data_IF_306966118203
#
_entry.id   IF_306966118203
#
_cell.length_a   1.000
_cell.length_b   1.000
_cell.length_c   1.000
_cell.angle_alpha   90.00
_cell.angle_beta   90.00
_cell.angle_gamma   90.00
#
_symmetry.space_group_name_H-M   'P 1'
#
loop_
_entity.id
_entity.type
_entity.pdbx_description
1 polymer ?
#
# COMPACT_ATOMS: atom_id res chain seq x y z
N UNK A 1 -29.74 -11.19 -11.09
CA UNK A 1 -28.18 -11.67 -10.43
C UNK A 1 -27.43 -10.95 -10.98
N UNK A 2 -26.90 -10.00 -10.16
CA UNK A 2 -25.80 -8.97 -10.45
C UNK A 2 -24.62 -10.44 -10.47
N UNK A 3 -24.09 -10.36 -11.63
CA UNK A 3 -22.53 -11.07 -12.32
C UNK A 3 -21.40 -10.30 -11.03
N UNK A 4 -21.25 -11.32 -10.46
CA UNK A 4 -19.92 -10.65 -9.26
C UNK A 4 -18.90 -11.02 -10.46
N UNK A 5 -18.21 -9.86 -10.64
CA UNK A 5 -16.68 -10.50 -11.49
C UNK A 5 -15.63 -11.30 -10.46
N UNK A 6 -15.21 -12.13 -10.92
CA UNK A 6 -14.34 -13.18 -10.40
C UNK A 6 -12.91 -12.02 -9.14
N UNK A 7 -12.79 -12.38 -8.21
CA UNK A 7 -11.95 -11.57 -7.72
C UNK A 7 -10.77 -11.61 -8.25
N UNK A 8 -9.60 -10.77 -8.60
CA UNK A 8 -8.34 -10.83 -8.13
C UNK A 8 -7.92 -10.40 -7.15
N UNK A 9 -6.45 -10.17 -6.86
CA UNK A 9 -5.28 -10.48 -5.98
C UNK A 9 -4.39 -10.20 -6.16
N UNK A 10 -3.58 -9.15 -5.95
CA UNK A 10 -2.03 -8.46 -6.63
C UNK A 10 -0.85 -9.27 -5.88
N UNK A 11 -0.11 -9.81 -6.35
CA UNK A 11 1.10 -10.65 -5.80
C UNK A 11 1.47 -9.77 -5.28
N UNK A 12 2.33 -9.59 -4.21
CA UNK A 12 3.00 -8.47 -3.87
C UNK A 12 5.01 -9.22 -3.94
N UNK A 13 4.77 -10.25 -3.82
CA UNK A 13 6.62 -10.73 -4.79
C UNK A 13 6.45 -11.85 -5.86
N UNK A 14 7.01 -12.07 -6.86
CA UNK A 14 7.78 -13.00 -7.74
C UNK A 14 6.59 -14.33 -7.29
N UNK A 15 7.08 -14.81 -6.32
CA UNK A 15 6.98 -15.90 -5.28
C UNK A 15 5.16 -16.25 -4.93
N UNK A 16 4.76 -15.38 -4.82
CA UNK A 16 3.65 -15.07 -4.23
C UNK A 16 1.96 -15.67 -4.85
N UNK A 17 2.44 -16.08 -5.87
CA UNK A 17 1.19 -16.69 -6.97
C UNK A 17 0.48 -17.76 -7.02
N UNK A 18 1.40 -18.48 -6.37
CA UNK A 18 0.23 -19.66 -5.48
C UNK A 18 -0.52 -18.91 -4.09
N UNK A 19 -0.12 -18.65 -2.94
CA UNK A 19 -0.97 -18.06 -1.92
C UNK A 19 -1.93 -17.07 -2.54
N UNK A 20 -1.48 -16.14 -3.94
CA UNK A 20 -2.41 -15.36 -4.35
C UNK A 20 -3.78 -16.20 -4.96
N UNK A 21 -3.65 -17.46 -5.49
CA UNK A 21 -4.17 -18.04 -6.40
C UNK A 21 -5.35 -18.67 -5.25
N UNK A 22 -4.79 -19.37 -3.88
CA UNK A 22 -5.60 -19.64 -2.88
C UNK A 22 -6.80 -18.59 -2.52
N UNK A 23 -5.91 -17.28 -2.02
CA UNK A 23 -6.64 -16.04 -1.74
C UNK A 23 -8.04 -15.95 -2.65
N UNK A 24 -7.74 -15.97 -3.69
CA UNK A 24 -9.22 -15.45 -4.45
C UNK A 24 -9.66 -16.83 -4.79
N UNK A 25 -9.47 -17.92 -4.41
CA UNK A 25 -10.56 -18.78 -4.75
C UNK A 25 -11.17 -18.92 -3.41
N UNK A 26 -10.22 -18.98 -2.12
CA UNK A 26 -11.33 -18.69 -1.04
C UNK A 26 -11.96 -17.43 -1.17
N UNK A 27 -12.14 -16.39 -1.49
CA UNK A 27 -12.61 -15.39 -1.78
C UNK A 27 -13.60 -15.69 -2.35
N UNK A 28 -13.66 -16.27 -3.85
CA UNK A 28 -14.52 -16.50 -4.25
C UNK A 28 -15.62 -17.30 -3.75
N UNK A 29 -15.61 -18.50 -2.46
CA UNK A 29 -15.79 -19.50 -1.65
C UNK A 29 -16.67 -18.09 -0.68
N UNK A 30 -16.21 -16.81 -0.68
CA UNK A 30 -16.81 -15.93 0.81
C UNK A 30 -15.79 -16.34 1.95
N UNK A 31 -15.12 -16.77 1.81
CA UNK A 31 -13.77 -16.67 2.67
C UNK A 31 -12.52 -15.55 2.55
N UNK A 32 -11.78 -14.43 3.68
CA UNK A 32 -11.06 -14.06 2.91
C UNK A 32 -9.91 -13.82 4.22
N UNK A 33 -8.66 -14.27 3.71
CA UNK A 33 -7.41 -14.93 4.63
C UNK A 33 -6.26 -13.85 3.99
N UNK A 34 -5.68 -13.13 4.83
CA UNK A 34 -4.27 -12.32 4.40
C UNK A 34 -3.59 -13.26 3.74
N UNK A 35 -2.38 -12.62 2.85
CA UNK A 35 -1.62 -12.79 1.54
C UNK A 35 -0.77 -13.69 2.89
N UNK A 36 -0.21 -12.93 3.45
CA UNK A 36 1.02 -13.27 4.71
C UNK A 36 0.87 -14.83 5.34
N UNK A 37 -0.67 -15.14 5.40
CA UNK A 37 -0.94 -16.24 6.59
C UNK A 37 -0.56 -17.17 5.47
N UNK A 38 -1.44 -17.48 4.51
CA UNK A 38 -1.62 -18.19 3.33
C UNK A 38 0.10 -18.82 2.50
N UNK A 39 0.96 -17.24 2.60
CA UNK A 39 2.31 -17.57 2.44
C UNK A 39 2.77 -18.23 3.27
N UNK A 40 2.63 -18.32 4.56
CA UNK A 40 3.45 -18.85 5.77
C UNK A 40 2.91 -20.29 5.63
N UNK A 41 1.52 -20.36 5.59
CA UNK A 41 0.99 -22.20 5.30
C UNK A 41 1.45 -23.02 4.10
N UNK A 42 1.82 -21.56 2.68
CA UNK A 42 2.33 -22.63 1.86
C UNK A 42 3.82 -22.84 1.44
N UNK A 43 4.77 -21.99 3.07
CA UNK A 43 6.10 -22.05 3.22
C UNK A 43 7.20 -22.31 2.23
N UNK A 44 6.84 -21.22 1.90
CA UNK A 44 7.55 -20.59 0.45
C UNK A 44 9.06 -20.83 0.61
N UNK A 45 9.63 -21.10 -0.26
CA UNK A 45 11.01 -21.34 -0.45
C UNK A 45 11.61 -20.38 -1.96
N UNK A 46 12.88 -20.42 -1.60
CA UNK A 46 13.75 -19.76 -2.73
C UNK A 46 13.17 -20.14 -4.47
N UNK A 47 12.80 -21.12 -4.96
CA UNK A 47 12.14 -21.71 -5.89
C UNK A 47 10.67 -21.38 -6.28
N UNK A 48 9.99 -20.42 -5.11
CA UNK A 48 8.26 -20.91 -5.11
C UNK A 48 7.73 -21.46 -4.30
N UNK A 49 6.59 -21.73 -4.91
CA UNK A 49 6.25 -22.92 -4.24
C UNK A 49 5.15 -23.82 -5.39
N UNK A 50 5.14 -24.91 -4.70
CA UNK A 50 4.74 -26.40 -5.64
C UNK A 50 3.20 -26.29 -5.52
N UNK A 51 3.07 -27.47 -6.67
CA UNK A 51 1.32 -27.68 -6.22
C UNK A 51 1.48 -28.60 -4.54
N UNK A 52 1.83 -28.95 -4.28
CA UNK A 52 1.89 -29.60 -3.41
C UNK A 52 1.49 -28.86 -1.73
N UNK A 53 2.62 -27.85 -2.17
CA UNK A 53 2.71 -26.63 -0.89
C UNK A 53 1.20 -25.49 -1.18
N UNK A 54 0.89 -25.73 -2.28
CA UNK A 54 -0.56 -24.84 -2.81
C UNK A 54 -1.32 -26.16 -1.78
N UNK A 55 -1.71 -27.00 -2.36
CA UNK A 55 -2.33 -28.55 -1.82
C UNK A 55 -2.45 -28.25 -0.23
N UNK A 56 -1.17 -28.33 0.46
CA UNK A 56 -1.37 -28.21 1.76
C UNK A 56 -1.72 -27.22 2.62
N UNK A 57 -1.48 -26.06 1.89
CA UNK A 57 -2.11 -24.65 2.62
C UNK A 57 -3.41 -24.87 2.15
N UNK A 58 -3.84 -25.03 0.87
CA UNK A 58 -5.53 -25.09 0.26
C UNK A 58 -6.40 -26.12 1.38
N UNK A 59 -5.94 -27.26 1.81
CA UNK A 59 -6.55 -28.09 2.99
C UNK A 59 -6.62 -27.51 4.22
N UNK A 60 -5.59 -27.06 4.82
CA UNK A 60 -5.17 -26.30 6.17
C UNK A 60 -6.65 -25.13 5.98
N UNK A 61 -7.04 -24.35 5.29
CA UNK A 61 -8.43 -23.70 5.09
C UNK A 61 -9.26 -24.09 4.39
N UNK A 62 -9.53 -25.45 4.97
CA UNK A 62 -10.77 -26.12 4.28
C UNK A 62 -11.24 -26.45 3.44
N UNK A 63 -10.56 -26.19 1.96
CA UNK A 63 -10.31 -26.61 0.97
C UNK A 63 -9.83 -28.03 0.17
N UNK A 64 -10.57 -29.04 -0.20
CA UNK A 64 -10.14 -30.20 -1.03
C UNK A 64 -9.47 -29.95 -1.89
N UNK A 65 -8.39 -30.88 -2.23
CA UNK A 65 -7.27 -30.50 -3.73
C UNK A 65 -7.37 -31.41 -4.33
N UNK A 66 -7.56 -31.28 -5.43
CA UNK A 66 -6.77 -32.46 -6.71
C UNK A 66 -6.17 -32.05 -7.30
N UNK A 67 -4.89 -32.75 -7.87
CA UNK A 67 -4.45 -32.30 -8.70
C UNK A 67 -4.30 -32.85 -9.86
N UNK A 68 -4.08 -32.49 -11.28
CA UNK A 68 -4.42 -33.29 -12.21
C UNK A 68 -3.69 -32.77 -13.33
N UNK A 69 -3.41 -33.99 -14.33
CA UNK A 69 -3.18 -33.75 -16.05
C UNK A 69 -4.19 -33.78 -16.64
N UNK A 70 -4.55 -32.77 -17.65
CA UNK A 70 -5.73 -32.92 -18.29
C UNK A 70 -5.48 -31.88 -19.49
N UNK A 71 -6.39 -32.29 -20.38
CA UNK A 71 -6.28 -31.29 -21.65
C UNK A 71 -7.54 -30.75 -21.89
N UNK A 72 -7.09 -29.75 -23.39
CA UNK A 72 -8.26 -28.88 -23.14
C UNK A 72 -9.51 -29.00 -22.84
N UNK A 73 -9.94 -29.87 -23.89
CA UNK A 73 -11.35 -30.44 -23.61
C UNK A 73 -12.21 -30.66 -22.31
N UNK A 74 -11.14 -31.85 -21.87
CA UNK A 74 -11.66 -31.69 -20.18
C UNK A 74 -11.42 -30.77 -19.52
N UNK A 75 -10.44 -29.68 -19.30
CA UNK A 75 -10.72 -28.30 -18.96
C UNK A 75 -12.08 -27.59 -18.81
N UNK A 76 -12.53 -27.55 -20.91
CA UNK A 76 -13.51 -27.01 -20.91
C UNK A 76 -15.12 -27.38 -20.87
N UNK A 77 -14.91 -28.91 -20.36
CA UNK A 77 -16.06 -29.68 -20.41
C UNK A 77 -16.73 -30.45 -19.46
N UNK A 78 -15.29 -30.64 -18.27
CA UNK A 78 -15.49 -31.53 -17.30
C UNK A 78 -15.10 -30.95 -16.12
N UNK A 79 -13.64 -30.19 -15.91
CA UNK A 79 -13.48 -29.34 -15.05
C UNK A 79 -14.46 -28.73 -14.12
N UNK A 80 -14.00 -28.85 -13.15
CA UNK A 80 -15.23 -28.17 -12.14
C UNK A 80 -14.22 -26.50 -11.71
N UNK A 81 -14.67 -25.70 -12.69
CA UNK A 81 -13.97 -24.10 -11.74
C UNK A 81 -14.33 -23.22 -10.60
N UNK A 82 -13.63 -22.57 -9.91
CA UNK A 82 -12.32 -22.19 -10.42
C UNK A 82 -11.50 -23.26 -10.00
N UNK A 83 -10.36 -23.06 -11.12
CA UNK A 83 -9.40 -23.80 -10.73
C UNK A 83 -7.69 -23.13 -10.86
N UNK A 84 -6.64 -23.73 -10.20
CA UNK A 84 -5.54 -23.80 -10.26
C UNK A 84 -4.77 -24.27 -11.27
N UNK A 85 -4.25 -23.56 -12.10
CA UNK A 85 -3.12 -23.98 -13.51
C UNK A 85 -1.40 -23.72 -13.71
N UNK A 86 -0.86 -24.36 -13.80
CA UNK A 86 1.01 -24.35 -14.05
C UNK A 86 0.95 -23.48 -15.35
N UNK A 87 1.07 -22.37 -15.00
CA UNK A 87 1.35 -21.47 -16.08
C UNK A 87 2.75 -21.03 -16.50
N UNK A 88 3.31 -21.14 -18.01
CA UNK A 88 4.61 -20.42 -18.80
C UNK A 88 5.69 -21.31 -17.61
N UNK A 89 5.19 -22.79 -17.08
CA UNK A 89 5.92 -23.74 -16.22
C UNK A 89 6.68 -23.23 -15.24
N UNK A 90 6.20 -21.94 -14.78
CA UNK A 90 6.82 -20.98 -13.43
C UNK A 90 6.11 -20.17 -12.73
N UNK A 91 4.86 -20.37 -13.34
CA UNK A 91 3.30 -19.49 -12.57
C UNK A 91 2.28 -19.71 -12.42
N UNK A 92 1.80 -19.46 -11.26
CA UNK A 92 0.35 -19.81 -10.80
C UNK A 92 -0.64 -19.01 -11.49
N UNK A 93 -1.80 -19.81 -12.56
CA UNK A 93 -2.97 -18.77 -12.25
C UNK A 93 -4.46 -19.23 -11.94
N UNK A 94 -5.37 -18.86 -11.55
CA UNK A 94 -6.51 -19.43 -11.72
C UNK A 94 -7.30 -19.05 -13.08
N UNK A 95 -7.96 -20.74 -13.44
CA UNK A 95 -9.55 -20.13 -14.35
C UNK A 95 -10.49 -20.26 -13.73
N UNK A 96 -11.36 -19.55 -13.92
CA UNK A 96 -12.39 -19.26 -13.59
C UNK A 96 -13.71 -19.05 -14.51
N UNK A 97 -13.48 -19.17 -15.60
CA UNK A 97 -14.68 -19.33 -16.48
C UNK A 97 -14.16 -19.72 -17.95
N UNK A 98 -15.12 -21.18 -18.56
CA UNK A 98 -14.57 -20.81 -19.78
C UNK A 98 -16.11 -20.57 -20.76
N UNK A 99 -16.15 -19.70 -22.08
CA UNK A 99 -16.85 -19.03 -22.58
C UNK A 99 -16.72 -19.01 -24.20
N UNK A 100 -17.52 -19.90 -25.04
CA UNK A 100 -17.31 -19.59 -26.27
C UNK A 100 -15.66 -20.02 -26.94
N UNK A 101 -15.00 -20.89 -26.73
CA UNK A 101 -13.77 -21.02 -27.04
C UNK A 101 -12.41 -19.69 -26.79
N UNK A 102 -12.89 -19.18 -25.22
CA UNK A 102 -12.16 -18.28 -24.34
C UNK A 102 -12.15 -19.09 -23.26
N UNK A 103 -11.16 -18.92 -22.63
CA UNK A 103 -10.43 -19.29 -21.45
C UNK A 103 -10.18 -18.19 -20.61
N UNK A 104 -10.99 -17.63 -19.48
CA UNK A 104 -10.84 -16.53 -18.50
C UNK A 104 -10.37 -16.74 -17.14
N UNK A 105 -9.27 -15.64 -17.66
CA UNK A 105 -7.65 -16.42 -16.47
C UNK A 105 -7.77 -14.96 -15.60
N UNK A 106 -7.75 -15.12 -13.66
CA UNK A 106 -7.36 -14.32 -13.16
C UNK A 106 -5.97 -15.01 -12.53
N UNK A 107 -4.67 -13.45 -13.40
CA UNK A 107 -3.42 -13.35 -13.12
C UNK A 107 -3.27 -13.03 -11.87
N UNK A 108 -2.65 -13.11 -10.71
CA UNK A 108 -1.86 -12.61 -9.59
C UNK A 108 -0.93 -11.43 -9.99
N UNK A 109 -0.38 -11.56 -11.44
CA UNK A 109 0.75 -10.48 -11.63
C UNK A 109 0.15 -9.51 -12.49
N UNK A 110 -0.98 -10.02 -12.95
CA UNK A 110 -1.45 -9.28 -14.58
C UNK A 110 -2.95 -8.61 -14.52
N UNK A 111 -3.55 -9.42 -13.34
CA UNK A 111 -5.39 -8.78 -13.50
C UNK A 111 -5.89 -10.24 -14.25
N UNK A 112 -7.29 -9.86 -14.42
CA UNK A 112 -8.35 -10.80 -15.11
C UNK A 112 -8.02 -10.51 -16.38
N UNK A 113 -7.50 -11.75 -17.06
CA UNK A 113 -7.29 -11.63 -18.43
C UNK A 113 -8.65 -12.76 -19.42
N UNK A 114 -8.34 -12.71 -20.74
CA UNK A 114 -9.17 -13.67 -21.55
C UNK A 114 -8.36 -14.01 -22.40
N UNK A 115 -7.74 -15.78 -23.17
CA UNK A 115 -7.25 -15.82 -24.26
C UNK A 115 -8.01 -16.84 -24.51
N UNK A 116 -7.60 -16.74 -26.24
CA UNK A 116 -7.99 -17.61 -27.24
C UNK A 116 -7.99 -19.43 -26.56
N UNK A 117 -8.19 -20.09 -27.21
CA UNK A 117 -7.83 -21.32 -26.49
C UNK A 117 -6.76 -22.05 -27.09
N UNK A 118 -6.08 -21.55 -28.81
CA UNK A 118 -4.92 -21.36 -28.79
C UNK A 118 -3.67 -21.15 -27.99
N UNK A 119 -3.74 -20.14 -27.91
CA UNK A 119 -2.82 -18.99 -26.76
C UNK A 119 -2.90 -19.51 -25.25
N UNK A 120 -3.89 -20.18 -25.21
CA UNK A 120 -4.01 -20.67 -23.80
C UNK A 120 -3.00 -22.08 -23.83
N UNK A 121 -3.70 -22.42 -24.67
CA UNK A 121 -2.58 -24.38 -24.94
C UNK A 121 -0.92 -24.15 -24.98
N UNK A 122 -0.73 -22.60 -25.80
CA UNK A 122 0.58 -22.47 -25.78
C UNK A 122 1.18 -22.22 -24.55
N UNK A 123 0.47 -21.76 -23.80
CA UNK A 123 1.11 -21.37 -22.35
C UNK A 123 1.20 -22.59 -21.54
N UNK A 124 0.27 -23.42 -21.36
CA UNK A 124 -0.53 -24.12 -20.39
C UNK A 124 0.49 -25.32 -20.68
N UNK A 125 0.67 -26.09 -21.37
CA UNK A 125 1.36 -27.19 -22.12
C UNK A 125 2.41 -27.19 -21.66
N UNK A 126 3.46 -27.87 -21.50
CA UNK A 126 4.82 -28.09 -21.78
C UNK A 126 5.15 -28.44 -23.04
N UNK A 127 6.43 -27.73 -23.84
CA UNK A 127 7.02 -28.46 -25.31
C UNK A 127 6.59 -29.92 -25.40
N UNK A 128 5.85 -30.44 -26.54
CA UNK A 128 5.87 -31.81 -26.89
C UNK A 128 4.40 -32.76 -26.11
N UNK A 129 4.18 -32.04 -25.17
CA UNK A 129 3.10 -32.52 -24.48
C UNK A 129 1.55 -31.81 -24.79
N UNK A 130 0.31 -32.89 -25.00
CA UNK A 130 -0.39 -32.57 -25.50
C UNK A 130 -1.77 -32.16 -24.06
N UNK A 131 -0.92 -32.46 -22.91
CA UNK A 131 -1.88 -32.23 -21.61
C UNK A 131 -0.87 -30.73 -20.38
N UNK A 132 -1.77 -30.23 -19.73
CA UNK A 132 -1.23 -29.39 -18.97
C UNK A 132 -1.73 -29.53 -17.56
N UNK A 133 -1.07 -29.29 -16.66
CA UNK A 133 -1.04 -29.70 -15.00
C UNK A 133 -2.50 -28.38 -14.24
N UNK A 134 -3.27 -28.90 -13.67
CA UNK A 134 -3.89 -27.81 -13.21
C UNK A 134 -4.30 -28.94 -11.72
N UNK A 135 -5.11 -28.00 -10.84
CA UNK A 135 -5.51 -28.38 -9.24
C UNK A 135 -6.96 -27.71 -9.50
N UNK A 136 -7.94 -28.80 -8.52
CA UNK A 136 -9.07 -28.31 -9.11
C UNK A 136 -9.15 -28.14 -6.95
N UNK A 137 -9.85 -26.50 -6.86
CA UNK A 137 -10.06 -27.05 -5.13
C UNK A 137 -11.77 -26.32 -4.72
N UNK A 138 -12.21 -27.45 -4.09
CA UNK A 138 -13.79 -27.28 -3.42
C UNK A 138 -13.49 -27.19 -2.25
N UNK A 139 -14.83 -26.40 -1.85
CA UNK A 139 -14.86 -26.27 0.10
C UNK A 139 -15.36 -28.06 0.32
N UNK A 140 -14.34 -28.05 1.89
CA UNK A 140 -15.21 -29.38 2.38
C UNK A 140 -16.07 -28.55 3.66
N UNK A 141 -17.45 -29.78 3.67
CA UNK A 141 -18.20 -29.54 4.87
C UNK A 141 -17.72 -28.34 6.25
N UNK A 142 -16.50 -28.65 6.62
CA UNK A 142 -16.56 -27.97 7.70
C UNK A 142 -15.73 -26.06 7.06
N UNK A 143 -15.88 -26.05 5.36
CA UNK A 143 -15.18 -24.96 5.46
C UNK A 143 -15.55 -23.65 5.62
N UNK A 144 -16.89 -23.35 6.09
CA UNK A 144 -17.63 -22.27 6.41
C UNK A 144 -17.46 -21.74 8.04
N UNK A 145 -16.79 -23.03 8.68
CA UNK A 145 -16.48 -23.26 10.50
C UNK A 145 -15.21 -23.01 10.67
N UNK A 146 -14.12 -23.05 9.92
CA UNK A 146 -12.59 -22.02 10.33
C UNK A 146 -12.39 -21.30 10.08
N UNK A 147 -12.47 -20.46 11.06
CA UNK A 147 -12.13 -19.20 11.20
C UNK A 147 -10.92 -18.33 10.10
N UNK A 148 -11.49 -16.81 9.63
CA UNK A 148 -11.27 -16.46 8.68
C UNK A 148 -9.87 -15.66 9.61
N UNK A 149 -9.06 -15.48 9.47
CA UNK A 149 -7.92 -14.46 10.14
C UNK A 149 -7.81 -13.35 9.61
N UNK A 150 -8.58 -12.64 8.61
CA UNK A 150 -8.75 -11.24 8.16
C UNK A 150 -9.22 -9.79 8.82
N UNK A 151 -9.31 -10.02 9.35
CA UNK A 151 -10.34 -8.63 9.52
C UNK A 151 -9.87 -6.97 10.54
N UNK A 152 -8.54 -7.91 11.19
CA UNK A 152 -8.01 -7.06 12.43
C UNK A 152 -6.58 -6.09 11.88
N UNK A 153 -5.83 -6.58 10.94
CA UNK A 153 -4.97 -5.95 10.50
C UNK A 153 -4.70 -4.11 9.72
N UNK A 154 -5.31 -4.22 9.10
CA UNK A 154 -5.32 -2.65 8.29
C UNK A 154 -5.72 -1.62 9.38
N UNK A 155 -6.79 -1.71 10.29
CA UNK A 155 -6.80 -0.83 11.11
C UNK A 155 -5.84 -0.48 12.28
N UNK A 156 -5.26 -1.52 12.92
CA UNK A 156 -4.46 -1.79 13.97
C UNK A 156 -2.75 -1.06 13.26
N UNK A 157 -2.74 -1.23 11.77
CA UNK A 157 -1.30 -1.18 11.36
C UNK A 157 -1.42 0.89 11.38
N UNK A 158 -1.98 1.33 10.77
CA UNK A 158 -2.66 2.53 10.86
C UNK A 158 -2.47 3.20 12.45
N UNK A 159 -3.15 2.76 13.57
CA UNK A 159 -2.63 3.32 14.94
C UNK A 159 -1.67 2.78 15.24
N UNK A 160 -1.18 1.93 15.01
CA UNK A 160 0.34 1.55 15.46
C UNK A 160 1.23 2.82 14.83
N UNK A 161 0.70 3.03 13.37
CA UNK A 161 1.88 4.00 12.84
C UNK A 161 1.34 5.56 13.35
N UNK A 162 0.41 5.63 14.14
CA UNK A 162 0.25 7.23 14.78
C UNK A 162 0.39 7.04 15.96
N UNK A 163 0.90 5.68 16.87
CA UNK A 163 1.46 5.57 18.02
C UNK A 163 3.18 6.46 18.32
N UNK A 164 3.39 6.45 17.48
CA UNK A 164 5.25 6.62 17.18
C UNK A 164 5.13 8.57 17.22
N UNK A 165 3.83 8.87 16.67
CA UNK A 165 3.76 10.38 16.71
C UNK A 165 3.56 10.88 18.71
N UNK A 166 2.62 10.04 18.87
CA UNK A 166 1.96 10.32 20.42
C UNK A 166 3.07 10.76 21.45
N UNK A 167 4.24 10.20 21.82
CA UNK A 167 5.67 10.59 22.35
C UNK A 167 5.83 12.75 22.00
N UNK A 168 5.33 12.93 20.59
CA UNK A 168 6.07 14.41 20.42
C UNK A 168 4.94 15.02 20.24
N UNK A 169 3.50 14.99 21.08
CA UNK A 169 2.25 16.05 20.90
C UNK A 169 2.84 17.14 21.12
N UNK A 170 3.32 17.48 22.37
CA UNK A 170 3.87 18.85 22.89
C UNK A 170 4.39 19.42 21.94
N UNK A 171 5.57 18.82 21.22
CA UNK A 171 6.17 19.08 20.00
C UNK A 171 5.59 19.88 18.86
N UNK A 172 4.25 18.97 18.64
CA UNK A 172 3.27 19.10 17.77
C UNK A 172 2.45 20.65 17.85
N UNK A 173 2.01 20.92 19.24
CA UNK A 173 1.46 21.57 19.76
C UNK A 173 1.81 23.03 19.61
N UNK A 174 3.16 22.87 19.87
CA UNK A 174 3.98 23.75 19.76
C UNK A 174 4.55 24.64 18.13
N UNK A 175 4.36 23.36 17.20
CA UNK A 175 4.32 23.43 15.37
C UNK A 175 3.65 24.43 15.51
N UNK A 176 2.67 23.74 15.96
CA UNK A 176 0.89 24.53 15.81
C UNK A 176 0.84 26.17 16.20
N UNK A 177 1.38 25.89 17.52
CA UNK A 177 1.74 27.37 18.02
C UNK A 177 2.11 28.26 17.05
N UNK A 178 3.56 28.09 16.74
CA UNK A 178 4.31 28.98 15.76
C UNK A 178 3.34 29.20 14.45
N UNK A 179 3.09 28.31 13.74
CA UNK A 179 2.12 28.60 12.86
C UNK A 179 0.89 29.33 12.57
N UNK A 180 0.42 29.09 13.77
CA UNK A 180 -0.66 30.25 14.29
C UNK A 180 -0.11 31.92 14.10
N UNK A 181 0.57 32.29 14.67
CA UNK A 181 1.47 33.03 14.79
C UNK A 181 1.77 33.74 13.62
N UNK A 182 2.71 33.06 12.70
CA UNK A 182 3.13 33.21 11.64
C UNK A 182 2.06 33.49 10.76
N UNK A 183 1.11 32.65 10.71
CA UNK A 183 -0.42 32.98 10.16
C UNK A 183 -0.65 34.57 10.39
N UNK A 184 -1.03 34.35 11.20
CA UNK A 184 -1.43 35.67 12.22
C UNK A 184 -0.47 37.19 11.35
N UNK A 185 0.84 37.10 11.67
CA UNK A 185 1.74 38.32 10.82
C UNK A 185 1.45 38.34 9.84
N UNK A 186 1.57 36.97 8.93
CA UNK A 186 1.33 37.19 7.32
C UNK A 186 -0.10 38.27 7.00
N UNK A 187 -1.09 37.85 7.71
CA UNK A 187 -2.59 38.43 7.50
C UNK A 187 -2.62 39.89 7.42
N UNK A 188 -1.60 40.36 8.25
CA UNK A 188 -1.36 42.15 8.42
C UNK A 188 -0.61 42.70 7.09
N UNK A 189 0.44 42.30 6.28
CA UNK A 189 0.36 42.76 5.10
C UNK A 189 -0.30 43.35 4.47
N UNK A 190 -1.08 42.58 3.74
CA UNK A 190 -1.81 43.17 2.83
C UNK A 190 -2.34 44.27 3.65
N UNK A 191 -2.73 45.13 4.67
CA UNK A 191 -2.97 45.78 5.54
C UNK A 191 -1.99 47.38 5.59
N UNK A 192 -1.03 46.58 5.83
CA UNK A 192 0.38 47.12 5.32
C UNK A 192 0.35 48.02 4.48
N UNK A 193 0.19 47.11 3.05
CA UNK A 193 0.80 47.65 1.58
C UNK A 193 -0.64 48.34 1.34
N UNK A 194 -1.71 48.19 1.55
CA UNK A 194 -2.94 48.86 2.03
C UNK A 194 -2.94 50.49 1.95
N UNK A 195 -2.66 50.74 3.57
CA UNK A 195 -2.37 51.48 4.44
C UNK A 195 -1.40 52.66 3.62
N UNK A 196 -0.17 51.49 3.04
CA UNK A 196 0.73 52.53 2.41
C UNK A 196 0.58 53.55 0.31
N UNK A 197 -0.72 52.84 0.43
CA UNK A 197 -1.29 53.27 -0.73
C UNK A 197 -2.18 54.45 -0.44
N UNK A 198 -3.21 53.66 0.46
CA UNK A 198 -4.20 55.09 0.47
C UNK A 198 -4.01 56.34 1.33
N UNK A 199 -2.77 56.31 2.19
CA UNK A 199 -2.59 57.47 3.36
C UNK A 199 -1.31 57.95 3.18
N UNK A 200 -0.81 57.17 3.20
CA UNK A 200 1.12 57.38 1.82
C UNK A 200 1.39 58.00 0.97
N UNK A 201 0.92 57.25 -0.17
CA UNK A 201 1.08 57.95 -1.38
C UNK A 201 -0.01 59.08 -1.73
N UNK A 202 -1.32 58.59 -1.13
CA UNK A 202 -2.43 59.64 -1.67
C UNK A 202 -1.98 61.08 -0.65
N UNK A 203 -1.78 61.04 0.26
CA UNK A 203 -1.60 61.95 1.25
C UNK A 203 0.06 63.09 1.06
N UNK A 204 0.95 62.53 0.36
CA UNK A 204 2.54 62.77 -0.10
C UNK A 204 3.04 62.36 1.37
N UNK A 205 2.58 61.56 2.32
CA UNK A 205 3.41 62.26 3.88
C UNK A 205 4.83 60.87 3.60
N UNK A 206 5.23 61.43 3.10
CA UNK A 206 7.09 60.51 3.80
C UNK A 206 7.16 59.69 4.93
N UNK A 207 7.25 60.65 5.63
CA UNK A 207 7.33 60.59 7.39
C UNK A 207 6.77 58.81 7.62
N UNK A 208 5.19 59.44 7.00
CA UNK A 208 4.31 57.67 7.35
C UNK A 208 4.77 56.90 6.48
N UNK A 209 5.53 56.66 5.31
CA UNK A 209 5.94 55.72 4.00
C UNK A 209 7.23 55.18 4.58
N UNK A 210 8.16 55.83 5.43
CA UNK A 210 8.95 55.25 6.52
C UNK A 210 8.88 54.36 7.31
N UNK A 211 7.85 55.11 8.24
CA UNK A 211 7.25 54.73 9.58
C UNK A 211 6.66 52.93 9.08
N UNK A 212 6.35 53.12 7.98
CA UNK A 212 5.38 51.56 7.45
C UNK A 212 6.24 50.80 6.77
N UNK A 213 7.88 50.90 6.41
CA UNK A 213 8.47 50.93 5.33
C UNK A 213 8.98 49.63 7.07
N UNK A 214 9.44 50.57 7.91
CA UNK A 214 10.31 50.26 8.67
C UNK A 214 9.36 48.60 9.18
N UNK A 215 8.06 49.59 9.86
CA UNK A 215 7.01 47.98 10.09
C UNK A 215 7.31 47.26 9.18
N UNK A 216 7.23 47.41 7.96
CA UNK A 216 6.96 45.76 7.30
C UNK A 216 7.99 45.16 7.42
N UNK A 217 9.84 45.82 7.16
CA UNK A 217 10.70 45.43 8.05
C UNK A 217 10.64 44.15 9.30
N UNK A 218 10.31 44.70 9.82
CA UNK A 218 10.44 44.19 11.33
C UNK A 218 9.36 43.24 11.24
N UNK A 219 8.20 43.22 10.69
CA UNK A 219 7.21 42.17 10.32
C UNK A 219 7.26 41.11 9.68
N UNK A 220 8.32 41.08 8.28
CA UNK A 220 9.10 40.53 7.78
C UNK A 220 10.25 39.32 8.47
N UNK A 221 10.56 40.10 9.15
CA UNK A 221 12.17 39.65 9.92
C UNK A 221 11.37 38.72 10.92
N UNK A 222 10.15 38.50 11.44
CA UNK A 222 9.17 38.41 12.91
C UNK A 222 8.52 37.12 11.85
N UNK A 223 8.29 37.17 10.73
CA UNK A 223 7.69 35.98 9.81
C UNK A 223 8.99 34.71 9.82
N UNK A 224 9.94 35.55 9.29
CA UNK A 224 11.01 34.60 8.78
C UNK A 224 11.60 34.02 9.91
N UNK A 225 11.92 34.36 11.06
CA UNK A 225 11.87 33.89 12.57
C UNK A 225 11.32 32.81 12.76
N UNK A 226 9.76 33.08 12.50
CA UNK A 226 8.90 32.10 13.24
C UNK A 226 8.99 30.90 12.21
N UNK A 227 9.44 31.43 10.67
CA UNK A 227 9.28 30.23 9.85
C UNK A 227 10.28 28.91 9.83
N UNK A 228 11.94 29.76 10.33
CA UNK A 228 13.15 28.95 11.14
C UNK A 228 12.97 28.02 12.32
N UNK A 229 12.12 28.84 13.55
CA UNK A 229 11.76 28.32 14.48
C UNK A 229 10.90 26.83 13.95
N UNK A 230 9.96 26.89 13.71
CA UNK A 230 9.08 26.06 12.80
C UNK A 230 9.98 24.69 12.37
N UNK A 231 10.61 25.13 11.41
CA UNK A 231 11.67 24.15 10.55
C UNK A 231 12.58 23.78 11.45
N UNK A 232 13.65 24.16 12.36
CA UNK A 232 14.37 23.32 13.28
C UNK A 232 13.26 22.59 13.98
N UNK A 233 12.12 23.02 14.82
CA UNK A 233 11.34 22.00 15.83
C UNK A 233 10.72 21.03 14.70
N UNK A 234 10.57 21.10 13.56
CA UNK A 234 9.89 20.18 12.34
C UNK A 234 10.95 19.03 12.52
N UNK A 235 12.43 19.41 11.75
CA UNK A 235 13.79 18.92 11.79
C UNK A 235 13.42 17.64 12.61
N UNK A 236 13.74 18.48 13.68
CA UNK A 236 14.16 17.80 15.27
C UNK A 236 13.19 16.93 15.43
N UNK A 237 11.96 16.93 15.45
CA UNK A 237 11.09 16.07 15.53
C UNK A 237 10.82 14.50 14.49
N UNK A 238 11.65 15.13 13.24
CA UNK A 238 11.40 14.31 12.12
C UNK A 238 12.29 13.25 12.24
N UNK A 239 13.06 13.80 12.59
CA UNK A 239 15.25 13.04 13.12
C UNK A 239 14.32 12.03 14.04
N UNK A 240 14.01 12.30 14.95
CA UNK A 240 13.56 11.80 16.35
C UNK A 240 12.85 10.20 16.28
N UNK A 241 11.90 10.88 15.18
CA UNK A 241 10.70 9.58 14.99
C UNK A 241 11.38 8.75 14.25
N UNK A 242 12.52 9.46 13.01
CA UNK A 242 13.01 8.58 11.69
C UNK A 242 13.86 7.29 12.46
N UNK A 243 14.55 7.99 13.62
CA UNK A 243 14.92 6.79 13.86
C UNK A 243 14.71 6.01 15.25
N UNK A 244 13.93 6.28 15.53
CA UNK A 244 12.72 5.13 16.34
C UNK A 244 12.07 4.18 15.72
N UNK A 245 11.44 4.78 13.98
CA UNK A 245 11.10 3.60 13.20
C UNK A 245 11.96 2.51 12.72
N UNK A 246 13.38 3.37 11.88
CA UNK A 246 14.12 2.58 11.94
C UNK A 246 14.55 1.35 12.79
N UNK A 247 14.91 1.91 13.80
CA UNK A 247 15.64 1.23 15.08
C UNK A 247 14.55 -0.17 15.28
N UNK A 248 12.88 0.00 15.66
CA UNK A 248 12.54 -0.70 15.94
C UNK A 248 12.11 -1.63 14.96
N UNK A 249 12.47 -1.26 13.39
CA UNK A 249 12.04 -2.07 12.04
C UNK A 249 13.59 -2.87 12.46
N UNK A 250 14.81 -2.37 12.55
CA UNK A 250 15.64 -3.55 13.02
C UNK A 250 15.37 -4.32 13.38
N UNK A 251 15.38 -3.67 14.93
CA UNK A 251 14.87 -4.96 16.00
C UNK A 251 13.82 -6.06 15.78
N UNK A 252 13.00 -5.64 14.97
CA UNK A 252 12.14 -6.82 14.75
C UNK A 252 12.51 -7.39 13.74
N UNK A 253 13.34 -7.05 12.93
CA UNK A 253 13.81 -7.59 11.68
C UNK A 253 14.71 -8.80 12.14
N UNK A 254 15.84 -8.35 12.88
CA UNK A 254 16.48 -9.30 13.76
C UNK A 254 15.91 -10.34 14.79
N UNK A 255 14.45 -9.94 15.19
CA UNK A 255 13.96 -11.62 15.78
C UNK A 255 13.24 -12.74 14.62
N UNK A 256 13.36 -11.77 13.37
CA UNK A 256 13.36 -13.03 12.50
C UNK A 256 14.08 -14.36 12.27
N UNK A 257 13.58 -15.72 12.05
CA UNK A 257 14.21 -16.81 12.04
C UNK A 257 15.39 -16.81 10.51
N UNK A 258 16.36 -17.61 10.53
CA UNK A 258 17.19 -17.42 9.71
C UNK A 258 16.81 -17.92 8.67
N UNK A 259 15.57 -18.57 8.52
CA UNK A 259 15.00 -18.86 6.97
C UNK A 259 14.27 -17.91 6.59
N UNK A 260 13.81 -16.86 7.35
CA UNK A 260 12.98 -15.59 6.05
C UNK A 260 14.34 -14.73 5.74
N UNK A 261 15.65 -14.72 5.90
CA UNK A 261 16.53 -14.46 5.34
C UNK A 261 16.79 -15.10 4.17
N UNK A 262 17.19 -16.16 4.34
CA UNK A 262 17.17 -17.07 2.69
C UNK A 262 16.69 -17.34 2.20
N UNK A 263 15.05 -16.69 2.08
CA UNK A 263 14.26 -16.73 1.46
C UNK A 263 14.04 -15.57 0.50
N UNK A 264 14.56 -14.40 1.26
CA UNK A 264 14.33 -12.79 0.61
C UNK A 264 16.10 -12.04 0.20
N UNK A 265 15.61 -11.43 -0.79
CA UNK A 265 16.49 -10.74 -1.22
C UNK A 265 16.60 -9.59 -0.15
N UNK A 266 18.22 -9.45 -0.14
CA UNK A 266 18.86 -8.15 0.67
C UNK A 266 18.52 -7.17 -0.01
N UNK A 267 18.17 -7.05 -1.39
CA UNK A 267 17.55 -5.44 -1.55
C UNK A 267 16.38 -5.26 -1.38
N UNK A 268 14.87 -6.26 -1.48
CA UNK A 268 14.03 -6.35 -1.00
C UNK A 268 13.48 -5.63 0.65
N UNK A 269 14.62 -6.30 1.24
CA UNK A 269 14.70 -5.03 2.87
C UNK A 269 14.92 -4.03 2.88
N UNK A 270 15.79 -3.79 1.80
CA UNK A 270 16.58 -2.57 1.86
C UNK A 270 15.59 -1.50 1.42
N UNK A 271 14.92 -1.54 0.09
CA UNK A 271 13.36 -1.37 -0.48
C UNK A 271 12.52 -0.60 0.57
N UNK A 272 12.26 -2.00 1.17
CA UNK A 272 11.32 -1.53 2.31
C UNK A 272 11.79 -0.61 3.77
N UNK A 273 12.81 -0.83 4.20
CA UNK A 273 13.28 0.39 5.03
C UNK A 273 13.41 2.00 3.96
N UNK A 274 13.48 1.70 2.70
CA UNK A 274 13.65 2.89 1.83
C UNK A 274 11.62 3.62 1.86
N UNK A 275 11.11 2.56 1.75
CA UNK A 275 9.89 2.80 1.90
C UNK A 275 8.91 3.53 3.10
N UNK A 276 9.66 3.23 4.74
CA UNK A 276 9.48 3.77 5.52
C UNK A 276 10.21 5.63 5.56
N UNK A 277 11.21 5.89 4.88
CA UNK A 277 11.29 7.06 4.53
C UNK A 277 10.63 8.06 3.66
N UNK A 278 9.94 7.19 2.56
CA UNK A 278 8.76 8.01 1.96
C UNK A 278 7.56 8.76 2.66
N UNK A 279 7.35 7.46 3.38
CA UNK A 279 5.58 7.62 4.21
C UNK A 279 5.99 8.91 5.46
N UNK A 280 7.53 8.85 5.74
CA UNK A 280 7.59 9.84 6.96
C UNK A 280 7.77 11.33 6.27
N UNK A 281 7.98 11.43 4.92
CA UNK A 281 8.20 12.50 4.60
C UNK A 281 7.27 13.11 4.14
N UNK A 282 6.47 12.14 3.33
CA UNK A 282 4.75 12.43 3.27
C UNK A 282 4.27 13.01 4.13
N UNK A 283 4.34 12.46 5.56
CA UNK A 283 3.87 12.79 6.67
C UNK A 283 4.21 14.13 7.39
N UNK A 284 5.51 14.54 6.93
CA UNK A 284 5.87 15.71 8.16
C UNK A 284 6.18 16.50 7.45
N UNK A 285 6.29 16.61 5.54
CA UNK A 285 6.36 17.49 5.21
C UNK A 285 5.24 17.90 4.10
N UNK A 286 4.55 17.40 3.51
CA UNK A 286 3.84 17.03 2.94
C UNK A 286 2.23 17.68 3.24
N UNK A 287 1.77 16.79 4.64
CA UNK A 287 0.62 16.69 4.94
C UNK A 287 0.13 18.38 5.94
N UNK A 288 1.88 18.24 6.81
CA UNK A 288 1.18 19.51 7.89
C UNK A 288 1.43 21.04 6.67
N UNK A 289 1.92 20.99 5.85
CA UNK A 289 2.14 22.26 4.91
C UNK A 289 1.16 22.12 4.11
N UNK A 290 0.31 21.24 3.39
CA UNK A 290 -0.83 21.10 3.24
C UNK A 290 -2.35 21.47 3.83
N UNK A 291 -2.08 21.13 4.56
CA UNK A 291 -3.65 21.56 6.15
C UNK A 291 -3.38 23.34 6.07
N UNK A 292 -2.14 23.86 6.02
CA UNK A 292 -1.89 25.03 6.18
C UNK A 292 -2.11 25.54 4.75
N UNK A 293 -1.98 25.02 3.80
CA UNK A 293 -2.35 25.54 2.70
C UNK A 293 -3.36 25.82 2.39
N UNK A 294 -4.52 25.01 2.69
CA UNK A 294 -5.83 25.33 2.32
C UNK A 294 -6.65 26.39 3.46
N UNK A 295 -5.87 26.28 4.47
CA UNK A 295 -6.37 27.67 5.11
C UNK A 295 -5.63 29.24 4.21
N UNK A 296 -4.72 29.09 3.92
CA UNK A 296 -4.11 30.17 3.02
C UNK A 296 -5.07 30.58 2.14
N UNK A 297 -5.22 29.45 1.25
CA UNK A 297 -5.76 30.20 -0.32
C UNK A 297 -7.44 30.40 0.32
N UNK A 298 -8.09 29.97 1.26
CA UNK A 298 -9.53 30.96 1.73
C UNK A 298 -9.06 31.95 1.51
N UNK A 299 -8.17 32.83 1.90
CA UNK A 299 -7.98 34.13 2.09
C UNK A 299 -7.67 34.85 0.96
N UNK A 300 -7.67 33.98 -0.43
CA UNK A 300 -6.86 34.96 -1.51
C UNK A 300 -8.50 35.54 -2.52
N UNK A 301 -9.85 34.92 -2.02
CA UNK A 301 -10.67 35.63 -2.48
C UNK A 301 -12.21 36.12 -1.45
N UNK A 302 -11.35 36.68 -0.80
CA UNK A 302 -11.61 38.02 0.10
C UNK A 302 -10.84 39.24 -0.32
#
# INVERSE_FOLDING_TARGET
MQTRQFPWEYQMDAKDCGPACIKMIAKYYGKYYSLQYLRDLCGITREGVSFLDISYAAEKIGLRTVAVKATMENLTNRIPLPCIIHWDQHHFVVVYKTKKGKIYVSDPAKGLLSYPEEDFKDRWYKEGEEFGMLMVLEPMANFKQIEAHERIERFKSFENLLNYFTPYKKAFGILFAIMLIATGLQAVLPFISKSVIDIGIYTQDISFIYMMLIGNIVLLLSITLSNVLRDWVLLHVSTRVNISLISDYLIKLMKLPVTFFENKLVGDILQRAGDHERIRSFVMNNSLGMFFSIIKIGRAHV
#
